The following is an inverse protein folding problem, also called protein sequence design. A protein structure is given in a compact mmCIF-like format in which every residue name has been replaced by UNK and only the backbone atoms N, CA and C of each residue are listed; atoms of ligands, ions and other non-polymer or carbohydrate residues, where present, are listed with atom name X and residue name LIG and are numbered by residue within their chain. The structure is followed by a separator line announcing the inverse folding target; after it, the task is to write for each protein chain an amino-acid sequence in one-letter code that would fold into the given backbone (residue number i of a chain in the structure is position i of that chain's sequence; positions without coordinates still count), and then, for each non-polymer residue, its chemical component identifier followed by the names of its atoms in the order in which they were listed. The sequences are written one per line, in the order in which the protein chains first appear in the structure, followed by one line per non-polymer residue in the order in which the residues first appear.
data_IF_364808601059
#
_entry.id   IF_364808601059
#
_cell.length_a   1.000
_cell.length_b   1.000
_cell.length_c   1.000
_cell.angle_alpha   90.00
_cell.angle_beta   90.00
_cell.angle_gamma   90.00
#
_symmetry.space_group_name_H-M   'P 1'
#
loop_
_entity.id
_entity.type
_entity.pdbx_description
1 polymer ?
#
# COMPACT_ATOMS: atom_id res chain seq x y z
N UNK A 1 29.19 22.20 -20.39
CA UNK A 1 27.83 22.91 -20.51
C UNK A 1 26.97 21.84 -20.78
N UNK A 2 26.15 21.38 -20.06
CA UNK A 2 25.10 20.16 -20.10
C UNK A 2 24.29 20.33 -21.21
N UNK A 3 24.28 19.57 -22.12
CA UNK A 3 23.05 20.31 -23.16
C UNK A 3 22.12 19.82 -22.02
N UNK A 4 21.53 20.54 -22.35
CA UNK A 4 19.85 20.24 -21.92
C UNK A 4 18.94 19.19 -22.82
N UNK A 5 19.52 18.33 -22.71
CA UNK A 5 18.48 16.67 -22.61
C UNK A 5 17.34 17.14 -22.90
N UNK A 6 16.81 16.58 -24.20
CA UNK A 6 15.08 17.56 -25.09
C UNK A 6 14.68 16.20 -24.66
N UNK A 7 13.75 16.12 -23.81
CA UNK A 7 12.78 15.51 -23.27
C UNK A 7 11.79 14.97 -24.62
N UNK A 8 11.31 13.40 -24.86
CA UNK A 8 10.36 13.11 -25.59
C UNK A 8 8.89 13.65 -25.15
N UNK A 9 7.98 13.68 -26.03
CA UNK A 9 6.68 14.03 -25.72
C UNK A 9 6.15 12.58 -24.49
N UNK A 10 6.53 11.86 -24.40
CA UNK A 10 5.97 10.51 -23.84
C UNK A 10 6.72 11.11 -22.29
N UNK A 11 8.02 11.48 -22.19
CA UNK A 11 8.52 11.42 -21.37
C UNK A 11 7.84 12.62 -20.52
N UNK A 12 7.62 13.77 -21.36
CA UNK A 12 6.83 15.16 -20.54
C UNK A 12 5.74 14.84 -19.77
N UNK A 13 4.99 13.61 -20.51
CA UNK A 13 3.81 13.54 -20.08
C UNK A 13 4.05 12.59 -19.04
N UNK A 14 4.70 11.70 -18.58
CA UNK A 14 4.85 11.00 -17.79
C UNK A 14 5.37 11.66 -16.09
N UNK A 15 6.06 13.14 -16.72
CA UNK A 15 6.39 14.12 -15.71
C UNK A 15 5.38 14.46 -15.36
N UNK A 16 4.61 15.45 -16.30
CA UNK A 16 3.50 15.79 -16.25
C UNK A 16 2.36 15.04 -15.05
N UNK A 17 2.15 14.05 -15.21
CA UNK A 17 1.49 13.16 -14.62
C UNK A 17 2.34 13.13 -13.02
N UNK A 18 3.29 13.14 -13.17
CA UNK A 18 3.94 12.56 -11.34
C UNK A 18 3.59 14.66 -10.56
N UNK A 19 4.02 15.21 -11.39
CA UNK A 19 4.00 16.60 -10.93
C UNK A 19 2.10 17.15 -10.62
N UNK A 20 1.54 16.32 -11.48
CA UNK A 20 0.12 16.46 -11.06
C UNK A 20 -0.10 15.85 -9.35
N UNK A 21 0.15 14.60 -9.28
CA UNK A 21 -0.27 14.37 -8.70
C UNK A 21 0.62 14.79 -7.28
N UNK A 22 1.35 15.59 -7.41
CA UNK A 22 2.27 16.03 -6.20
C UNK A 22 1.37 17.65 -5.94
N UNK A 23 0.90 18.22 -6.94
CA UNK A 23 0.24 19.24 -6.61
C UNK A 23 -1.38 19.34 -6.31
N UNK A 24 -1.71 18.00 -6.44
CA UNK A 24 -3.44 17.35 -5.84
C UNK A 24 -2.87 16.86 -4.15
N UNK A 25 -1.78 16.70 -4.14
CA UNK A 25 -1.21 16.09 -2.13
C UNK A 25 -1.46 17.43 -1.83
N UNK A 26 -0.69 18.76 -2.13
CA UNK A 26 -0.57 19.62 -1.16
C UNK A 26 -1.81 20.17 -0.85
N UNK A 27 -3.19 19.86 -1.80
CA UNK A 27 -4.29 20.50 -1.64
C UNK A 27 -5.06 19.55 -0.39
N UNK A 28 -4.18 18.73 0.11
CA UNK A 28 -4.69 17.73 1.24
C UNK A 28 -4.35 17.94 2.68
N UNK A 29 -4.71 17.44 3.62
CA UNK A 29 -4.34 17.56 5.58
C UNK A 29 -2.52 17.04 4.74
N UNK A 30 -1.93 17.13 5.92
CA UNK A 30 -0.41 17.29 5.83
C UNK A 30 0.33 15.87 6.27
N UNK A 31 -0.67 14.84 6.40
CA UNK A 31 -0.38 12.88 6.97
C UNK A 31 -1.28 12.38 5.76
N UNK A 32 -2.18 13.12 5.23
CA UNK A 32 -2.96 12.35 3.83
C UNK A 32 -1.61 12.73 2.26
N UNK A 33 -1.52 14.21 2.45
CA UNK A 33 -0.35 14.70 1.72
C UNK A 33 1.08 13.63 1.66
N UNK A 34 1.78 13.36 2.87
CA UNK A 34 2.86 12.53 2.84
C UNK A 34 2.52 11.29 2.29
N UNK A 35 1.46 10.59 2.68
CA UNK A 35 0.95 9.71 2.22
C UNK A 35 0.77 9.30 1.08
N UNK A 36 0.04 10.33 0.21
CA UNK A 36 0.10 10.49 -0.99
C UNK A 36 1.24 10.24 -1.83
N UNK A 37 2.22 11.43 -1.34
CA UNK A 37 3.65 11.40 -1.96
C UNK A 37 4.39 10.13 -1.79
N UNK A 38 4.61 9.19 -0.90
CA UNK A 38 5.55 8.27 -0.74
C UNK A 38 4.72 7.42 -1.66
N UNK A 39 3.49 6.74 -1.64
CA UNK A 39 2.83 6.13 -2.98
C UNK A 39 3.12 6.55 -3.87
N UNK A 40 2.48 7.73 -4.65
CA UNK A 40 3.30 8.32 -5.98
C UNK A 40 4.17 8.01 -6.39
N UNK A 41 5.51 8.09 -5.23
CA UNK A 41 6.87 8.38 -5.84
C UNK A 41 7.54 7.04 -5.57
N UNK A 42 6.64 5.96 -4.64
CA UNK A 42 6.86 4.48 -4.93
C UNK A 42 6.75 3.87 -6.34
N UNK A 43 5.49 3.90 -6.39
CA UNK A 43 4.80 3.36 -7.90
C UNK A 43 5.65 3.86 -8.80
N UNK A 44 5.85 5.45 -9.03
CA UNK A 44 6.70 6.09 -10.52
C UNK A 44 8.10 5.50 -10.48
N UNK A 45 8.83 5.38 -9.48
CA UNK A 45 10.07 4.33 -9.49
C UNK A 45 10.68 3.29 -9.61
N UNK A 46 9.32 2.47 -9.20
CA UNK A 46 9.00 1.08 -9.27
C UNK A 46 8.68 0.88 -10.87
N UNK A 47 7.44 1.62 -11.62
CA UNK A 47 7.66 1.23 -12.65
C UNK A 47 8.51 1.87 -13.98
N UNK A 48 9.69 2.97 -13.69
CA UNK A 48 10.86 3.48 -14.21
C UNK A 48 11.96 2.34 -14.13
N UNK A 49 11.75 1.04 -12.95
CA UNK A 49 12.86 0.34 -13.11
C UNK A 49 12.26 -0.89 -13.92
N UNK A 50 11.36 -1.09 -13.64
CA UNK A 50 10.13 -2.36 -14.20
C UNK A 50 9.88 -2.07 -15.73
N UNK A 51 9.28 -1.47 -16.52
CA UNK A 51 8.85 -1.15 -17.65
C UNK A 51 9.68 -0.82 -18.20
N UNK A 52 10.01 -1.42 -19.89
CA UNK A 52 11.01 -1.25 -20.49
C UNK A 52 10.57 0.30 -21.91
N UNK A 53 11.20 1.06 -21.48
CA UNK A 53 11.21 2.47 -22.15
C UNK A 53 10.81 2.02 -24.05
N UNK A 54 10.77 0.80 -24.28
CA UNK A 54 9.74 0.63 -25.72
C UNK A 54 8.56 0.50 -25.95
N UNK A 55 7.96 -0.03 -24.64
CA UNK A 55 6.88 -0.23 -24.63
C UNK A 55 5.98 0.80 -24.41
N UNK A 56 5.78 1.84 -25.39
CA UNK A 56 4.91 2.58 -26.06
C UNK A 56 3.44 2.13 -24.74
N UNK A 57 2.61 1.26 -25.43
CA UNK A 57 1.59 0.48 -25.35
C UNK A 57 1.00 0.86 -23.86
N UNK A 58 1.90 0.11 -23.21
CA UNK A 58 2.33 -0.36 -21.91
C UNK A 58 2.34 0.91 -21.04
N UNK A 59 3.16 1.87 -21.15
CA UNK A 59 3.11 3.41 -20.95
C UNK A 59 1.91 4.41 -21.04
N UNK A 60 1.35 4.00 -22.16
CA UNK A 60 0.08 4.95 -22.29
C UNK A 60 -0.78 4.54 -21.58
N UNK A 61 -0.99 3.39 -21.41
CA UNK A 61 -2.19 2.51 -20.51
C UNK A 61 -1.88 2.79 -19.39
N UNK A 62 -0.35 3.32 -18.58
CA UNK A 62 -0.03 3.88 -17.07
C UNK A 62 -0.83 5.42 -17.18
N UNK A 63 -0.28 5.77 -18.18
CA UNK A 63 -0.48 7.54 -18.46
C UNK A 63 -2.09 7.68 -18.19
N UNK A 64 -2.78 7.31 -19.03
CA UNK A 64 -4.31 6.93 -18.89
C UNK A 64 -5.28 6.41 -17.60
N UNK A 65 -4.49 5.28 -17.02
CA UNK A 65 -4.68 5.04 -15.22
C UNK A 65 -4.26 5.88 -14.63
N UNK A 66 -3.11 6.77 -14.67
CA UNK A 66 -2.78 7.68 -13.41
C UNK A 66 -3.59 8.97 -13.72
N UNK A 67 -3.83 9.57 -15.32
CA UNK A 67 -4.84 10.56 -15.18
C UNK A 67 -5.89 10.71 -14.45
N UNK A 68 -6.86 9.48 -14.50
CA UNK A 68 -7.92 9.12 -14.02
C UNK A 68 -7.83 8.77 -12.39
N UNK A 69 -6.68 8.48 -11.83
CA UNK A 69 -6.57 8.65 -10.30
C UNK A 69 -6.37 10.26 -9.76
N UNK A 70 -5.68 10.71 -11.23
CA UNK A 70 -4.99 11.75 -10.33
C UNK A 70 -6.66 13.20 -10.76
N UNK A 71 -7.25 12.53 -11.16
CA UNK A 71 -8.50 13.75 -11.23
C UNK A 71 -9.96 13.43 -10.18
N UNK A 72 -9.62 11.55 -9.75
CA UNK A 72 -10.62 11.48 -8.46
C UNK A 72 -10.30 12.01 -7.31
N UNK A 73 -8.45 11.72 -7.30
CA UNK A 73 -7.46 12.27 -6.45
C UNK A 73 -8.15 14.36 -6.21
N UNK A 74 -8.20 14.79 -7.19
CA UNK A 74 -8.78 16.29 -6.80
C UNK A 74 -9.45 16.45 -6.42
N UNK A 75 -10.43 15.48 -6.85
CA UNK A 75 -12.00 15.47 -5.75
C UNK A 75 -11.90 15.93 -4.36
N UNK A 76 -12.71 17.14 -3.48
CA UNK A 76 -12.76 17.11 -2.29
C UNK A 76 -12.93 15.62 -1.43
N UNK A 77 -14.45 15.00 -1.81
CA UNK A 77 -14.59 13.90 -1.15
C UNK A 77 -14.07 12.74 -1.34
N UNK A 78 -13.02 12.76 -1.89
CA UNK A 78 -12.58 11.27 -1.97
C UNK A 78 -11.11 11.47 -1.59
N UNK A 79 -11.32 10.29 -0.44
CA UNK A 79 -10.00 9.77 0.58
C UNK A 79 -8.79 9.63 -0.10
N UNK A 80 -7.92 9.84 -0.56
CA UNK A 80 -7.12 10.19 -1.57
C UNK A 80 -5.87 9.18 -1.51
N UNK A 81 -6.53 7.98 -0.51
CA UNK A 81 -5.35 6.81 -0.69
C UNK A 81 -5.99 5.74 -0.63
N UNK A 82 -7.34 5.54 -0.65
CA UNK A 82 -8.01 4.43 -1.63
C UNK A 82 -8.17 4.81 -2.54
N UNK A 83 -8.26 5.78 -3.49
CA UNK A 83 -7.88 5.82 -5.08
C UNK A 83 -6.49 5.83 -5.55
N UNK A 84 -5.76 5.75 -4.70
CA UNK A 84 -4.05 5.33 -5.21
C UNK A 84 -3.87 3.59 -5.14
N UNK A 85 -4.50 3.12 -3.54
CA UNK A 85 -3.95 1.68 -3.36
C UNK A 85 -5.09 0.73 -3.54
N UNK A 86 -6.18 0.92 -4.67
CA UNK A 86 -7.40 0.08 -5.10
C UNK A 86 -6.92 -0.35 -6.42
N UNK A 87 -5.15 -0.48 -6.76
CA UNK A 87 -4.87 -1.14 -8.16
C UNK A 87 -3.37 -1.75 -7.54
N UNK A 88 -2.47 -1.50 -6.17
CA UNK A 88 -1.37 -1.98 -5.76
C UNK A 88 -1.67 -3.53 -5.23
N UNK A 89 -3.11 -3.99 -4.79
CA UNK A 89 -3.65 -5.49 -3.97
C UNK A 89 -3.15 -6.51 -5.07
N UNK A 90 -1.87 -6.73 -5.87
CA UNK A 90 -1.39 -8.02 -6.17
C UNK A 90 -0.30 -8.38 -6.09
N UNK A 91 0.68 -7.55 -5.08
CA UNK A 91 1.96 -8.02 -4.52
C UNK A 91 2.38 -8.10 -3.25
N UNK A 92 1.26 -7.95 -2.01
CA UNK A 92 1.81 -8.27 -0.99
C UNK A 92 0.58 -8.28 0.22
N UNK A 93 0.36 -10.32 -0.16
CA UNK A 93 0.02 -10.68 0.95
C UNK A 93 0.74 -11.71 0.95
N UNK A 94 1.82 -12.19 1.44
CA UNK A 94 2.32 -13.02 2.34
C UNK A 94 2.31 -13.17 3.78
N UNK A 95 1.35 -13.85 3.71
CA UNK A 95 0.88 -14.10 5.26
C UNK A 95 1.99 -15.12 5.70
N UNK A 96 2.95 -14.51 6.68
CA UNK A 96 4.11 -15.53 7.28
C UNK A 96 2.98 -15.87 8.19
N UNK A 97 2.74 -17.07 8.36
CA UNK A 97 2.14 -17.96 9.42
C UNK A 97 3.86 -18.46 9.90
N UNK A 98 3.78 -18.53 11.03
CA UNK A 98 4.92 -18.93 11.96
C UNK A 98 4.14 -19.04 13.40
N UNK A 99 4.27 -20.32 13.77
CA UNK A 99 4.53 -21.04 14.77
C UNK A 99 3.66 -20.84 16.22
N UNK A 100 2.60 -21.84 15.87
CA UNK A 100 1.82 -22.22 16.85
C UNK A 100 3.24 -22.66 18.04
N UNK A 101 3.37 -21.64 19.56
CA UNK A 101 3.89 -21.90 20.49
C UNK A 101 2.67 -22.82 21.45
N UNK A 102 2.40 -24.33 21.81
CA UNK A 102 1.88 -24.29 22.67
C UNK A 102 2.40 -24.23 24.60
N UNK A 103 1.67 -23.72 25.36
CA UNK A 103 1.90 -23.71 26.26
C UNK A 103 2.20 -25.21 26.92
N UNK A 104 3.53 -25.46 27.45
CA UNK A 104 4.12 -27.16 27.89
C UNK A 104 3.57 -27.30 29.21
N UNK A 105 2.60 -28.32 29.44
CA UNK A 105 2.11 -29.07 30.59
C UNK A 105 3.29 -29.80 31.26
N UNK A 106 3.65 -29.05 32.31
CA UNK A 106 4.14 -29.93 33.57
C UNK A 106 4.69 -28.77 35.10
N UNK A 107 3.86 -28.93 36.22
CA UNK A 107 4.37 -29.20 37.34
C UNK A 107 3.63 -29.24 38.28
N UNK A 108 3.36 -30.89 38.74
CA UNK A 108 3.06 -31.56 39.57
C UNK A 108 3.70 -31.03 41.18
N UNK A 109 2.73 -30.62 42.19
CA UNK A 109 3.43 -30.76 43.70
C UNK A 109 2.17 -30.67 44.40
N UNK A 110 1.02 -31.25 44.75
CA UNK A 110 1.09 -32.45 45.82
C UNK A 110 0.50 -31.62 47.09
N UNK A 111 -1.48 -32.77 47.07
CA UNK A 111 -1.37 -32.59 48.64
C UNK A 111 -2.37 -31.66 49.07
N UNK A 112 -3.95 -31.57 49.43
CA UNK A 112 -4.29 -31.18 50.43
C UNK A 112 -5.84 -32.32 50.44
N UNK A 113 -5.87 -32.83 51.44
CA UNK A 113 -6.87 -33.86 51.40
C UNK A 113 -8.25 -33.10 51.73
N UNK A 114 -9.56 -33.07 51.43
CA UNK A 114 -10.43 -32.66 52.41
C UNK A 114 -11.45 -33.73 51.59
N UNK A 115 -11.93 -34.97 52.08
CA UNK A 115 -13.44 -35.39 51.82
C UNK A 115 -14.47 -34.56 52.24
N UNK A 116 -15.69 -34.38 51.64
CA UNK A 116 -17.11 -34.57 51.86
C UNK A 116 -17.99 -35.03 50.62
N UNK A 117 -18.95 -36.52 51.56
CA UNK A 117 -19.78 -37.06 50.66
C UNK A 117 -20.92 -35.72 51.21
N UNK A 118 -21.98 -35.76 49.80
CA UNK A 118 -23.49 -36.00 50.30
C UNK A 118 -24.22 -35.98 49.26
N UNK A 119 -24.91 -37.47 48.96
CA UNK A 119 -25.83 -37.48 47.92
C UNK A 119 -27.42 -36.14 47.66
N UNK A 120 -27.97 -37.26 46.58
CA UNK A 120 -29.20 -36.50 46.14
C UNK A 120 -29.41 -35.55 45.25
N UNK A 121 -29.79 -36.35 43.70
CA UNK A 121 -31.23 -36.53 43.47
C UNK A 121 -31.98 -35.71 43.16
N UNK A 122 -32.95 -34.97 42.27
CA UNK A 122 -34.12 -35.01 41.94
C UNK A 122 -34.09 -34.48 40.69
#
# INVERSE_FOLDING_TARGET
MGSRLKLSGMQKQVLGLYRGFLRAARLKAAEERRAIESVVSTEFRHNAKNVDRKNFIYIEYLLRRGKKQLEQLKNPDTTGLLTLKASSSAAASSQSDAGTSVPSHDQWDVDESNDNITASRS
#
